data_IF_062957762217
#
_entry.id   IF_062957762217
#
_cell.length_a   1.000
_cell.length_b   1.000
_cell.length_c   1.000
_cell.angle_alpha   90.00
_cell.angle_beta   90.00
_cell.angle_gamma   90.00
#
_symmetry.space_group_name_H-M   'P 1'
#
loop_
_entity.id
_entity.type
_entity.pdbx_description
1 polymer ?
#
# COMPACT_ATOMS: atom_id res chain seq x y z
N UNK A 1 11.49 -4.23 -6.36
CA UNK A 1 10.56 -4.68 -5.18
C UNK A 1 10.83 -5.88 -4.16
N UNK A 2 11.33 -6.84 -4.95
CA UNK A 2 11.44 -7.85 -3.73
C UNK A 2 12.49 -7.68 -2.55
N UNK A 3 13.66 -6.61 -3.04
CA UNK A 3 14.79 -6.48 -2.04
C UNK A 3 14.30 -5.22 -1.21
N UNK A 4 12.91 -4.56 -1.11
CA UNK A 4 12.85 -3.61 -0.52
C UNK A 4 11.91 -3.89 0.66
N UNK A 5 11.24 -5.20 0.34
CA UNK A 5 10.05 -5.87 1.34
C UNK A 5 10.84 -6.83 2.50
N UNK A 6 11.96 -7.70 1.28
CA UNK A 6 13.14 -8.49 2.05
C UNK A 6 14.25 -7.49 2.89
N UNK A 7 14.42 -5.84 2.74
CA UNK A 7 15.27 -5.11 3.88
C UNK A 7 14.01 -5.05 4.70
N UNK A 8 12.62 -4.81 4.82
CA UNK A 8 12.28 -4.72 5.91
C UNK A 8 11.34 -5.61 6.86
N UNK A 9 11.43 -6.93 5.52
CA UNK A 9 11.87 -8.34 6.73
C UNK A 9 12.64 -8.57 7.69
N UNK A 10 14.33 -8.34 6.70
CA UNK A 10 15.69 -8.37 7.98
C UNK A 10 15.38 -7.65 8.56
N UNK A 11 15.24 -6.37 8.77
CA UNK A 11 15.08 -5.39 9.68
C UNK A 11 14.30 -5.93 10.81
N UNK A 12 12.87 -6.65 10.68
CA UNK A 12 12.14 -6.74 11.38
C UNK A 12 12.30 -8.22 12.08
N UNK A 13 13.55 -9.11 11.75
CA UNK A 13 13.81 -10.36 12.20
C UNK A 13 14.75 -10.05 12.93
N UNK A 14 15.95 -9.07 12.47
CA UNK A 14 17.22 -9.36 13.27
C UNK A 14 16.71 -8.10 14.55
N UNK A 15 15.47 -8.67 15.31
CA UNK A 15 15.08 -7.47 16.54
C UNK A 15 16.19 -7.29 17.89
N UNK A 16 17.21 -7.65 17.77
CA UNK A 16 18.29 -7.38 18.60
C UNK A 16 19.45 -6.72 18.79
N UNK A 17 19.87 -5.58 17.04
CA UNK A 17 20.74 -5.02 16.90
C UNK A 17 20.88 -3.37 17.35
N UNK A 18 20.93 -2.45 17.67
CA UNK A 18 20.92 -1.31 18.15
C UNK A 18 20.49 -0.30 16.95
N UNK A 19 21.41 -0.55 15.91
CA UNK A 19 20.95 0.17 14.08
C UNK A 19 19.68 0.01 13.94
N UNK A 20 18.79 -1.24 14.45
CA UNK A 20 18.09 -1.14 13.89
C UNK A 20 16.53 0.15 13.75
N UNK A 21 16.22 0.61 14.55
CA UNK A 21 15.13 1.70 14.16
C UNK A 21 15.42 2.70 12.95
N UNK A 22 17.15 3.06 12.62
CA UNK A 22 17.81 3.87 11.94
C UNK A 22 17.09 3.36 10.39
N UNK A 23 17.47 1.68 10.56
CA UNK A 23 17.48 0.96 9.18
C UNK A 23 16.16 0.78 8.95
N UNK A 24 14.85 0.49 9.95
CA UNK A 24 13.64 0.89 9.16
C UNK A 24 13.28 1.59 8.52
N UNK A 25 13.58 2.63 9.65
CA UNK A 25 13.03 4.25 8.72
C UNK A 25 13.64 4.34 7.19
N UNK A 26 14.63 3.72 6.88
CA UNK A 26 15.39 3.88 5.95
C UNK A 26 15.13 3.37 4.56
N UNK A 27 14.23 1.54 5.48
CA UNK A 27 13.60 0.56 4.62
C UNK A 27 12.28 1.00 4.64
N UNK A 28 11.59 1.86 5.22
CA UNK A 28 10.42 2.06 5.08
C UNK A 28 10.23 3.21 4.04
N UNK A 29 11.39 4.10 4.56
CA UNK A 29 10.77 5.35 3.18
C UNK A 29 11.25 5.02 1.99
N UNK A 30 12.41 3.97 1.85
CA UNK A 30 12.59 3.39 0.30
C UNK A 30 11.34 2.94 -0.09
N UNK A 31 10.60 2.06 0.97
CA UNK A 31 9.40 1.26 0.18
C UNK A 31 8.43 2.09 0.08
N UNK A 32 8.01 3.25 1.08
CA UNK A 32 7.46 4.33 0.24
C UNK A 32 7.26 4.84 -1.08
N UNK A 33 8.41 4.80 -1.43
CA UNK A 33 8.98 5.95 -2.54
C UNK A 33 8.63 4.93 -3.89
N UNK A 34 8.88 3.76 -3.61
CA UNK A 34 8.83 2.27 -4.63
C UNK A 34 7.07 2.45 -5.10
N UNK A 35 6.72 2.49 -3.93
CA UNK A 35 4.83 2.27 -3.95
C UNK A 35 4.71 3.45 -4.49
N UNK A 36 5.02 4.53 -4.26
CA UNK A 36 4.55 5.82 -5.09
C UNK A 36 4.76 6.17 -6.19
N UNK A 37 6.16 5.11 -7.13
CA UNK A 37 6.30 5.25 -8.17
C UNK A 37 6.22 4.63 -9.07
N UNK A 38 5.51 3.45 -8.56
CA UNK A 38 4.82 2.36 -9.08
C UNK A 38 3.52 2.57 -9.57
N UNK A 39 2.85 3.75 -8.49
CA UNK A 39 1.55 4.32 -9.36
C UNK A 39 1.92 4.90 -10.50
N UNK A 40 3.06 5.68 -10.78
CA UNK A 40 3.17 5.86 -12.62
C UNK A 40 3.57 5.16 -13.17
N UNK A 41 3.31 4.22 -13.38
CA UNK A 41 3.94 2.59 -14.24
C UNK A 41 2.98 2.77 -15.03
N UNK A 42 2.80 3.18 -16.20
CA UNK A 42 1.65 3.39 -17.23
C UNK A 42 1.03 1.77 -17.40
N UNK A 43 -0.02 1.34 -17.21
CA UNK A 43 -0.88 0.11 -17.63
C UNK A 43 -0.91 -0.28 -19.15
N UNK A 44 0.23 -1.06 -19.95
CA UNK A 44 0.56 -1.78 -21.24
C UNK A 44 -1.08 -2.13 -21.63
N UNK A 45 -1.65 -3.12 -20.70
CA UNK A 45 -2.88 -3.74 -21.27
C UNK A 45 -3.91 -3.35 -20.76
N UNK A 46 -4.22 -2.09 -21.37
CA UNK A 46 -5.27 -1.30 -21.80
C UNK A 46 -6.05 -1.50 -23.01
N UNK A 47 -7.27 -2.76 -22.93
CA UNK A 47 -8.34 -2.90 -24.22
C UNK A 47 -8.70 -1.63 -24.76
N UNK A 48 -8.49 -1.78 -26.35
CA UNK A 48 -8.82 -0.30 -26.64
C UNK A 48 -10.39 -0.40 -27.02
N UNK A 49 -11.17 -0.70 -26.55
CA UNK A 49 -12.77 -0.34 -26.38
C UNK A 49 -12.88 -1.12 -25.00
N UNK A 50 -13.27 -0.12 -24.15
CA UNK A 50 -13.74 0.00 -22.72
C UNK A 50 -14.61 1.15 -22.59
N UNK A 51 -16.06 0.34 -21.94
CA UNK A 51 -16.97 1.65 -20.89
C UNK A 51 -16.26 2.50 -20.21
N UNK A 52 -17.14 3.86 -20.34
CA UNK A 52 -15.60 4.83 -19.07
C UNK A 52 -15.67 4.19 -17.87
N UNK A 53 -16.26 3.43 -17.60
CA UNK A 53 -15.85 2.52 -16.10
C UNK A 53 -15.03 1.77 -15.98
N UNK A 54 -14.68 1.19 -17.16
CA UNK A 54 -14.07 -0.33 -17.15
C UNK A 54 -12.62 0.85 -17.57
N UNK A 55 -12.15 1.63 -17.88
CA UNK A 55 -11.12 2.71 -17.98
C UNK A 55 -10.37 3.42 -16.70
N UNK A 56 -12.03 3.75 -16.00
CA UNK A 56 -11.60 3.94 -14.22
C UNK A 56 -10.75 2.72 -13.44
N UNK A 57 -11.38 1.48 -13.82
CA UNK A 57 -10.88 0.49 -12.86
C UNK A 57 -9.35 -0.35 -13.76
N UNK A 58 -9.14 0.52 -15.20
CA UNK A 58 -8.12 -0.54 -15.43
C UNK A 58 -7.33 0.64 -15.47
N UNK A 59 -7.00 2.20 -14.90
CA UNK A 59 -6.30 3.50 -15.15
C UNK A 59 -5.99 3.87 -13.96
N UNK A 60 -6.86 4.14 -12.90
CA UNK A 60 -7.51 4.93 -11.95
C UNK A 60 -6.75 3.69 -10.79
N UNK A 61 -7.41 3.16 -10.64
CA UNK A 61 -7.73 2.04 -9.29
C UNK A 61 -6.52 1.47 -9.28
N UNK A 62 -5.05 0.92 -9.71
CA UNK A 62 -4.08 0.94 -9.63
C UNK A 62 -3.10 1.11 -8.98
N UNK A 63 -3.62 3.00 -9.50
CA UNK A 63 -2.40 4.11 -9.13
C UNK A 63 -3.09 4.13 -7.56
N UNK A 64 -3.93 4.36 -7.35
CA UNK A 64 -5.36 4.78 -5.92
C UNK A 64 -4.05 3.74 -5.26
N UNK A 65 -4.60 2.34 -5.57
CA UNK A 65 -3.97 1.40 -4.86
C UNK A 65 -2.52 1.95 -4.05
N UNK A 66 -1.99 1.73 -5.44
CA UNK A 66 -0.03 2.22 -5.20
C UNK A 66 0.46 3.52 -4.43
N UNK A 67 -0.65 4.38 -4.06
CA UNK A 67 -0.64 5.19 -3.70
C UNK A 67 -1.09 5.41 -2.35
N UNK A 68 -1.80 4.54 -2.22
CA UNK A 68 -2.63 4.62 -0.41
C UNK A 68 -1.86 3.63 0.18
N UNK A 69 -0.89 2.44 -0.44
CA UNK A 69 -0.22 1.58 0.54
C UNK A 69 1.06 2.72 0.61
N UNK A 70 1.62 3.43 -0.20
CA UNK A 70 2.94 4.54 0.12
C UNK A 70 1.96 5.71 1.13
N UNK A 71 0.60 5.85 1.34
CA UNK A 71 0.55 6.68 2.59
C UNK A 71 0.27 5.97 3.74
N UNK A 72 -0.28 5.04 3.74
CA UNK A 72 -0.15 3.97 4.99
C UNK A 72 1.69 3.73 5.51
N UNK A 73 2.42 3.73 4.52
CA UNK A 73 3.72 3.13 5.04
C UNK A 73 4.42 4.74 5.82
N UNK A 74 4.07 5.33 5.20
CA UNK A 74 4.49 7.23 5.83
C UNK A 74 3.72 7.25 6.75
N UNK A 75 2.55 7.40 7.00
CA UNK A 75 1.57 6.95 8.52
C UNK A 75 2.56 6.22 9.61
N UNK A 76 3.07 4.89 9.16
CA UNK A 76 3.41 4.25 9.95
C UNK A 76 4.77 4.57 9.92
N UNK A 77 5.86 5.52 9.65
CA UNK A 77 7.16 6.13 9.60
C UNK A 77 6.80 7.32 10.34
N UNK A 78 5.65 8.08 10.56
CA UNK A 78 5.42 9.26 11.38
C UNK A 78 5.04 8.84 12.58
N UNK A 79 4.07 7.30 13.15
CA UNK A 79 4.45 6.98 14.24
C UNK A 79 5.55 6.75 15.04
N UNK A 80 6.20 5.92 14.28
CA UNK A 80 7.85 5.27 14.62
C UNK A 80 8.48 7.01 15.06
N UNK A 81 8.44 8.15 14.26
CA UNK A 81 9.25 8.77 14.63
C UNK A 81 8.18 9.78 15.39
N UNK A 82 6.92 9.81 16.30
CA UNK A 82 6.65 10.14 17.06
C UNK A 82 6.15 11.27 16.95
N UNK A 83 5.46 11.54 14.86
CA UNK A 83 5.51 12.91 14.33
C UNK A 83 3.92 13.24 14.41
N UNK A 84 3.31 14.40 14.69
CA UNK A 84 1.70 15.17 14.73
C UNK A 84 1.26 14.50 13.42
N UNK A 85 -0.22 14.16 13.05
CA UNK A 85 -0.34 13.96 12.02
C UNK A 85 -0.28 12.46 11.71
N UNK A 86 0.72 11.56 12.75
CA UNK A 86 0.34 10.32 12.13
C UNK A 86 -0.42 9.10 12.38
N UNK A 87 -1.73 9.52 13.29
CA UNK A 87 -2.98 8.72 13.00
C UNK A 87 -3.98 9.39 11.83
N UNK A 88 -4.29 10.54 12.08
CA UNK A 88 -4.62 10.65 10.37
C UNK A 88 -4.46 10.26 8.87
N UNK A 89 -3.30 10.69 8.96
CA UNK A 89 -2.23 9.74 7.96
C UNK A 89 -2.53 8.22 7.65
N UNK A 90 -2.52 7.87 8.96
CA UNK A 90 -2.80 5.85 8.97
C UNK A 90 -4.43 5.65 8.33
N UNK A 91 -4.82 6.73 9.14
CA UNK A 91 -6.10 6.28 9.16
C UNK A 91 -6.42 6.19 7.56
N UNK A 92 -6.51 7.44 6.95
CA UNK A 92 -6.53 8.07 5.42
C UNK A 92 -5.84 6.93 4.27
N UNK A 93 -4.75 6.59 4.75
CA UNK A 93 -4.05 5.54 3.83
C UNK A 93 -4.86 4.26 4.44
N UNK A 94 -5.20 3.49 5.55
CA UNK A 94 -5.75 2.39 5.57
C UNK A 94 -7.59 2.34 4.74
N UNK A 95 -8.11 3.44 5.04
CA UNK A 95 -9.40 3.87 4.69
C UNK A 95 -9.38 3.41 3.09
N UNK A 96 -8.36 4.39 2.72
CA UNK A 96 -7.99 4.45 0.68
C UNK A 96 -7.67 2.67 0.26
N UNK A 97 -6.63 1.89 0.99
CA UNK A 97 -6.52 0.99 1.12
C UNK A 97 -8.12 0.03 0.46
N UNK A 98 -8.63 -0.16 1.96
CA UNK A 98 -9.78 -0.85 1.96
C UNK A 98 -10.64 -0.71 1.06
N UNK A 99 -11.31 1.01 0.50
CA UNK A 99 -11.95 1.32 -0.50
C UNK A 99 -11.22 0.19 -1.84
N UNK A 100 -9.87 0.58 -1.76
CA UNK A 100 -9.60 0.39 -3.52
C UNK A 100 -9.72 -1.16 -3.83
N UNK A 101 -9.19 -1.99 -2.46
CA UNK A 101 -9.37 -3.71 -2.57
C UNK A 101 -10.94 -3.96 -2.63
N UNK A 102 -11.99 -3.80 -2.16
CA UNK A 102 -13.19 -3.73 -2.31
C UNK A 102 -13.54 -3.30 -3.49
N UNK A 103 -13.16 -2.35 -4.07
CA UNK A 103 -13.50 -2.05 -5.81
C UNK A 103 -12.67 -2.61 -6.71
N UNK A 104 -11.43 -3.02 -6.33
CA UNK A 104 -10.80 -4.19 -7.18
C UNK A 104 -11.24 -5.81 -7.03
N UNK A 105 -11.69 -5.77 -6.28
CA UNK A 105 -12.73 -7.07 -6.19
C UNK A 105 -14.30 -7.20 -6.67
N UNK A 106 -14.43 -5.85 -6.70
CA UNK A 106 -15.74 -5.53 -7.73
C UNK A 106 -15.20 -5.90 -9.26
N UNK A 107 -14.06 -5.42 -9.87
CA UNK A 107 -13.58 -5.18 -10.87
C UNK A 107 -13.70 -6.65 -11.45
N UNK A 108 -12.69 -7.75 -10.67
CA UNK A 108 -12.47 -8.96 -10.97
C UNK A 108 -13.91 -9.92 -11.32
N UNK A 109 -14.93 -9.20 -10.41
CA UNK A 109 -16.33 -9.90 -10.76
C UNK A 109 -16.86 -9.76 -12.47
N UNK A 110 -16.50 -8.10 -13.40
CA UNK A 110 -16.93 -7.78 -14.09
C UNK A 110 -16.10 -8.42 -14.93
N UNK A 111 -14.66 -8.33 -15.24
CA UNK A 111 -13.91 -8.43 -15.99
C UNK A 111 -12.57 -9.35 -15.80
N UNK A 112 -12.81 -10.90 -16.17
CA UNK A 112 -11.69 -11.64 -15.69
C UNK A 112 -10.19 -11.74 -16.47
N UNK A 113 -9.76 -10.72 -17.12
CA UNK A 113 -8.56 -10.53 -17.95
C UNK A 113 -8.05 -9.71 -17.17
N UNK A 114 -8.85 -8.27 -16.22
CA UNK A 114 -8.29 -7.22 -15.99
C UNK A 114 -7.64 -7.29 -14.59
N UNK A 115 -8.03 -8.34 -13.70
CA UNK A 115 -7.85 -8.87 -12.36
C UNK A 115 -6.54 -9.97 -12.44
N UNK A 116 -6.32 -10.18 -13.16
CA UNK A 116 -4.59 -11.22 -13.47
C UNK A 116 -3.63 -10.61 -12.67
N UNK A 117 -3.31 -9.02 -14.09
CA UNK A 117 -3.02 -7.74 -13.72
C UNK A 117 -3.16 -7.59 -12.11
N UNK A 118 -3.93 -7.70 -11.42
CA UNK A 118 -4.10 -6.44 -10.33
C UNK A 118 -3.84 -7.56 -9.53
N UNK A 119 -3.92 -9.04 -9.59
CA UNK A 119 -4.19 -9.83 -7.94
C UNK A 119 -2.48 -9.69 -7.69
N UNK A 120 -1.56 -9.40 -8.08
CA UNK A 120 -0.01 -9.37 -7.30
C UNK A 120 0.07 -7.79 -6.49
N UNK A 121 -1.03 -6.33 -7.11
CA UNK A 121 -0.93 -5.46 -6.43
C UNK A 121 -2.32 -5.43 -5.18
N UNK A 122 -3.08 -6.00 -5.12
CA UNK A 122 -4.18 -6.37 -4.31
C UNK A 122 -3.35 -7.41 -3.13
N UNK A 123 -2.77 -8.59 -3.43
CA UNK A 123 -2.73 -9.03 -2.85
C UNK A 123 -1.45 -8.24 -1.78
N UNK A 124 -0.47 -6.95 -1.54
CA UNK A 124 0.48 -6.28 -1.34
C UNK A 124 -0.57 -5.36 -0.90
N UNK A 125 -1.63 -4.57 -1.20
CA UNK A 125 -2.13 -3.87 -0.54
C UNK A 125 -3.21 -4.80 0.37
N UNK A 126 -3.31 -6.02 0.51
CA UNK A 126 -4.05 -6.58 1.69
C UNK A 126 -3.31 -6.66 2.78
N UNK A 127 -1.45 -6.93 2.44
CA UNK A 127 -0.37 -7.14 3.75
C UNK A 127 0.21 -5.53 4.10
N UNK A 128 -0.31 -4.49 3.05
CA UNK A 128 -0.01 -3.62 3.93
C UNK A 128 -1.30 -2.94 4.55
N UNK A 129 -2.47 -3.03 4.19
CA UNK A 129 -3.94 -2.81 4.89
C UNK A 129 -3.59 -3.24 6.21
N UNK A 130 -3.13 -4.59 6.18
CA UNK A 130 -3.12 -5.41 7.83
C UNK A 130 -1.79 -4.79 8.78
N UNK A 131 -0.80 -4.56 8.29
CA UNK A 131 0.03 -3.92 8.81
C UNK A 131 -0.48 -2.38 9.06
N UNK A 132 -1.32 -1.79 8.43
CA UNK A 132 -1.84 -0.08 8.88
C UNK A 132 -3.11 -0.47 9.78
N UNK A 133 -3.99 -1.30 9.86
CA UNK A 133 -4.58 -1.74 10.79
C UNK A 133 -4.42 -2.19 11.92
N UNK A 134 -2.95 -2.81 12.15
CA UNK A 134 -2.45 -3.45 13.17
C UNK A 134 -1.98 -1.81 13.94
N UNK A 135 -1.05 -1.09 12.94
CA UNK A 135 -0.71 0.35 13.75
C UNK A 135 -1.91 1.32 14.44
N UNK A 136 -3.12 1.17 13.84
CA UNK A 136 -4.25 2.06 14.60
C UNK A 136 -4.52 1.51 15.70
N UNK A 137 -4.86 0.02 15.46
CA UNK A 137 -5.07 -0.88 17.10
C UNK A 137 -4.17 -0.65 18.09
N UNK A 138 -2.45 -0.73 17.31
CA UNK A 138 -1.82 0.08 19.08
C UNK A 138 -2.22 1.39 18.91
N UNK A 139 -2.12 2.20 18.01
CA UNK A 139 -2.60 3.77 18.53
C UNK A 139 -3.84 3.94 19.35
N UNK A 140 -4.66 3.00 19.56
CA UNK A 140 -5.46 3.55 20.70
C UNK A 140 -6.87 3.88 20.19
N UNK A 141 -7.29 3.98 18.76
CA UNK A 141 -8.30 4.44 18.16
C UNK A 141 -9.38 3.88 18.08
N UNK A 142 -9.15 2.48 19.08
CA UNK A 142 -10.51 1.53 19.25
C UNK A 142 -10.47 1.29 20.60
N UNK A 143 -10.11 2.16 21.04
CA UNK A 143 -10.23 2.09 23.12
C UNK A 143 -10.78 3.47 23.45
#
# INVERSE_FOLDING_TARGET
>A
MEIACVAVIITALYAQSDWRDDALRIALSTLAVVFYLRAFVPNKNIPEHQDRLDLFFYTLLPKVLAISCAMCLIGFLFYILHLHGATEMLLIGTLTVCIGVVLGGLAAIKSPPAFTSLLPLVARALAVASLGVYGLYRLGLFN
#
